data_IF_052072750035
#
_entry.id   IF_052072750035
#
_cell.length_a   1.000
_cell.length_b   1.000
_cell.length_c   1.000
_cell.angle_alpha   90.00
_cell.angle_beta   90.00
_cell.angle_gamma   90.00
#
_symmetry.space_group_name_H-M   'P 1'
#
loop_
_entity.id
_entity.type
_entity.pdbx_description
1 polymer ?
#
# COMPACT_ATOMS: atom_id res chain seq x y z
N UNK A 1 -11.24 3.17 12.43
CA UNK A 1 -10.88 3.00 11.00
C UNK A 1 -9.80 3.82 10.18
N UNK A 2 -10.20 4.71 9.68
CA UNK A 2 -8.81 5.36 9.32
C UNK A 2 -7.81 5.98 10.13
N UNK A 3 -8.39 6.45 11.58
CA UNK A 3 -7.62 6.82 12.86
C UNK A 3 -6.09 5.42 13.22
N UNK A 4 -7.37 4.32 13.20
CA UNK A 4 -6.73 3.07 13.89
C UNK A 4 -5.44 3.14 12.68
N UNK A 5 -6.12 2.87 11.34
CA UNK A 5 -4.71 2.62 10.47
C UNK A 5 -3.66 3.45 10.62
N UNK A 6 -3.83 4.94 10.85
CA UNK A 6 -2.68 5.54 10.94
C UNK A 6 -2.07 5.29 12.31
N UNK A 7 -2.73 5.36 13.51
CA UNK A 7 -2.19 4.75 14.67
C UNK A 7 -1.05 3.21 14.57
N UNK A 8 -1.88 2.41 13.87
CA UNK A 8 -0.99 1.08 13.52
C UNK A 8 0.29 1.16 12.46
N UNK A 9 -0.03 2.37 11.40
CA UNK A 9 1.42 2.88 10.91
C UNK A 9 2.74 3.27 11.66
N UNK A 10 2.09 4.55 12.56
CA UNK A 10 2.89 4.94 13.62
C UNK A 10 3.46 3.90 14.26
N UNK A 11 2.92 3.01 15.32
CA UNK A 11 3.86 1.73 15.58
C UNK A 11 4.53 0.98 14.80
N UNK A 12 4.16 0.62 13.53
CA UNK A 12 4.75 -0.13 12.59
C UNK A 12 5.99 0.78 12.63
N UNK A 13 6.03 2.38 12.09
CA UNK A 13 7.30 2.96 11.41
C UNK A 13 8.13 3.37 12.73
N UNK A 14 7.70 3.53 13.95
CA UNK A 14 8.43 3.31 15.22
C UNK A 14 9.14 2.32 15.67
N UNK A 15 8.81 0.96 15.18
CA UNK A 15 9.95 -0.33 14.64
C UNK A 15 11.44 0.44 14.69
N UNK A 16 12.30 -0.75 15.41
CA UNK A 16 14.00 -0.68 14.60
C UNK A 16 13.69 -0.83 13.31
N UNK A 17 15.06 -0.26 12.77
CA UNK A 17 15.14 -0.81 11.50
C UNK A 17 15.39 -2.33 10.85
N UNK A 18 15.82 -3.11 11.97
CA UNK A 18 16.14 -4.99 11.83
C UNK A 18 15.07 -5.19 11.57
N UNK A 19 13.96 -4.41 12.50
CA UNK A 19 12.40 -5.17 12.44
C UNK A 19 11.36 -4.67 11.07
N UNK A 20 12.16 -3.30 11.28
CA UNK A 20 11.27 -3.03 9.19
C UNK A 20 11.26 -3.26 8.06
N UNK A 21 12.98 -4.22 8.13
CA UNK A 21 13.65 -4.08 6.83
C UNK A 21 13.51 -5.94 6.50
N UNK A 22 12.62 -6.32 7.75
CA UNK A 22 12.09 -8.16 7.34
C UNK A 22 11.12 -8.23 6.39
N UNK A 23 10.39 -6.71 6.62
CA UNK A 23 9.06 -6.56 5.16
C UNK A 23 9.90 -6.11 3.97
N UNK A 24 10.88 -5.80 3.54
CA UNK A 24 11.39 -5.22 2.42
C UNK A 24 11.75 -6.27 1.43
N UNK A 25 11.13 -6.46 0.66
CA UNK A 25 11.88 -7.23 -0.52
C UNK A 25 12.23 -6.56 -1.73
N UNK A 26 13.42 -6.91 -1.79
CA UNK A 26 14.56 -6.02 -2.88
C UNK A 26 13.88 -6.10 -4.24
N UNK A 27 13.63 -8.00 -4.80
CA UNK A 27 13.26 -7.54 -6.05
C UNK A 27 12.07 -7.54 -6.68
N UNK A 28 11.31 -6.65 -5.96
CA UNK A 28 9.88 -6.43 -6.34
C UNK A 28 9.43 -4.87 -6.85
N UNK A 29 10.66 -4.26 -6.70
CA UNK A 29 11.01 -2.84 -6.62
C UNK A 29 9.52 -1.84 -5.70
N UNK A 30 9.24 -2.40 -3.98
CA UNK A 30 8.34 -1.45 -3.30
C UNK A 30 7.14 -2.65 -3.54
N UNK A 31 6.54 -3.09 -4.28
CA UNK A 31 5.19 -3.29 -5.08
C UNK A 31 4.43 -3.94 -3.72
N UNK A 32 4.99 -4.65 -2.34
CA UNK A 32 4.38 -4.74 -1.66
C UNK A 32 5.18 -4.66 -0.12
N UNK A 33 4.77 -4.52 0.78
CA UNK A 33 5.67 -4.26 2.41
C UNK A 33 6.17 -2.89 2.40
N UNK A 34 7.75 -3.35 3.20
CA UNK A 34 7.65 -2.05 3.13
C UNK A 34 9.18 -1.35 2.69
N UNK A 35 9.17 -0.21 2.07
CA UNK A 35 10.25 0.40 1.55
C UNK A 35 11.14 1.14 2.61
N UNK A 36 12.21 0.78 2.68
CA UNK A 36 13.50 1.77 3.40
C UNK A 36 13.35 2.72 2.87
N UNK A 37 13.83 4.19 3.63
CA UNK A 37 14.64 5.45 3.05
C UNK A 37 15.35 5.20 1.96
N UNK A 38 14.77 6.05 1.02
CA UNK A 38 16.19 5.94 -0.53
C UNK A 38 16.78 6.69 0.17
N UNK A 39 17.95 6.92 -0.04
CA UNK A 39 18.98 7.80 0.02
C UNK A 39 19.10 8.27 -1.90
N UNK A 40 17.66 8.98 -2.57
CA UNK A 40 18.40 9.35 -3.66
C UNK A 40 18.13 10.86 -3.51
N UNK A 41 19.70 11.28 -3.27
CA UNK A 41 20.38 12.59 -3.52
C UNK A 41 20.17 12.67 -5.04
N UNK A 42 18.44 13.84 -4.99
CA UNK A 42 18.31 14.55 -6.33
C UNK A 42 19.33 15.48 -6.43
N UNK A 43 20.11 15.74 -7.88
CA UNK A 43 21.17 16.55 -8.00
C UNK A 43 21.18 17.68 -7.71
N UNK A 44 21.50 18.99 -6.88
CA UNK A 44 21.35 19.67 -6.30
C UNK A 44 20.40 19.95 -5.13
N UNK A 45 19.73 18.96 -4.61
CA UNK A 45 18.91 18.97 -3.15
C UNK A 45 19.85 19.34 -2.30
N UNK A 46 19.83 20.69 -1.16
CA UNK A 46 19.98 20.45 -0.13
C UNK A 46 19.91 19.82 0.93
N UNK A 47 18.49 19.36 1.02
CA UNK A 47 18.24 18.13 1.40
C UNK A 47 17.38 16.84 1.04
N UNK A 48 18.11 15.77 1.45
CA UNK A 48 17.18 14.54 1.04
C UNK A 48 16.09 14.87 2.24
N UNK A 49 15.05 14.55 1.11
CA UNK A 49 13.70 13.95 1.52
C UNK A 49 13.32 12.74 2.12
N UNK A 50 13.85 12.07 3.39
CA UNK A 50 13.91 11.00 3.69
C UNK A 50 12.38 10.77 3.70
N UNK A 51 12.02 9.59 3.52
CA UNK A 51 10.50 9.41 3.09
C UNK A 51 10.64 7.42 3.31
N UNK A 52 10.22 6.84 3.92
CA UNK A 52 9.47 5.54 3.45
C UNK A 52 8.03 4.81 3.75
N UNK A 53 8.42 3.95 3.19
CA UNK A 53 6.59 3.48 2.69
C UNK A 53 6.53 2.18 3.23
N UNK A 54 5.37 1.95 3.38
CA UNK A 54 4.59 0.54 2.91
C UNK A 54 3.47 0.44 2.36
N UNK A 55 3.54 -0.36 0.86
CA UNK A 55 2.58 -0.58 -0.02
C UNK A 55 1.62 -1.82 0.55
N UNK A 56 0.55 -1.18 0.26
CA UNK A 56 -0.54 -2.81 0.03
C UNK A 56 -1.20 -3.08 -1.00
N UNK A 57 -2.12 -3.98 -1.41
CA UNK A 57 -2.40 -4.31 -2.94
C UNK A 57 -3.91 -4.98 -2.71
N UNK A 58 -4.05 -4.94 -3.83
CA UNK A 58 -5.47 -6.27 -3.43
C UNK A 58 -5.24 -7.48 -3.29
N UNK A 59 -6.14 -7.94 -2.65
CA UNK A 59 -5.90 -9.28 -2.26
C UNK A 59 -6.86 -10.00 -3.09
N UNK A 60 -6.26 -11.37 -3.94
CA UNK A 60 -6.77 -11.94 -5.27
C UNK A 60 -7.05 -13.48 -4.55
N UNK A 61 -7.85 -13.87 -5.28
CA UNK A 61 -8.21 -15.15 -5.51
C UNK A 61 -7.68 -15.81 -5.79
N UNK A 62 -6.71 -17.42 -5.43
CA UNK A 62 -6.06 -18.71 -5.53
C UNK A 62 -6.17 -18.86 -7.96
N UNK A 63 -7.28 -18.43 -7.58
CA UNK A 63 -7.51 -18.95 -9.41
C UNK A 63 -7.50 -17.66 -9.88
N UNK A 64 -7.26 -16.73 -9.57
CA UNK A 64 -7.48 -15.16 -10.49
C UNK A 64 -6.39 -14.77 -11.21
N UNK A 65 -6.32 -15.10 -12.70
CA UNK A 65 -5.58 -14.95 -13.86
C UNK A 65 -4.39 -13.71 -14.03
N UNK A 66 -4.32 -12.44 -12.76
CA UNK A 66 -3.51 -11.69 -12.19
C UNK A 66 -2.59 -12.58 -10.91
N UNK A 67 -2.81 -13.92 -10.73
CA UNK A 67 -1.59 -13.82 -9.43
C UNK A 67 -0.59 -14.02 -9.94
N UNK A 68 -0.51 -14.24 -11.17
CA UNK A 68 0.88 -14.04 -11.93
C UNK A 68 1.52 -12.92 -12.27
N UNK A 69 1.31 -12.06 -12.04
CA UNK A 69 1.64 -10.74 -11.96
C UNK A 69 1.30 -9.48 -10.64
N UNK A 70 0.60 -9.97 -9.96
CA UNK A 70 0.27 -9.29 -8.30
C UNK A 70 0.82 -9.90 -7.43
N UNK A 71 1.64 -9.71 -6.46
CA UNK A 71 2.55 -10.23 -5.33
C UNK A 71 1.15 -10.08 -4.17
N UNK A 72 1.22 -11.00 -3.46
CA UNK A 72 0.26 -11.57 -2.33
C UNK A 72 1.13 -10.17 -1.33
N UNK A 73 -0.38 -9.59 -0.19
CA UNK A 73 0.17 -8.85 0.63
C UNK A 73 1.03 -9.22 1.36
N UNK A 74 1.74 -8.64 2.30
CA UNK A 74 2.59 -8.92 3.24
C UNK A 74 1.95 -8.48 4.67
N UNK A 75 2.10 -9.02 5.82
CA UNK A 75 1.41 -8.67 7.32
C UNK A 75 2.59 -8.23 7.87
N UNK A 76 2.60 -7.14 9.08
CA UNK A 76 3.37 -6.44 9.89
C UNK A 76 3.20 -7.45 11.24
N UNK A 77 3.70 -8.46 11.60
CA UNK A 77 3.59 -9.53 12.54
C UNK A 77 3.83 -8.93 14.15
N UNK A 78 4.55 -7.44 13.84
CA UNK A 78 4.60 -7.02 15.31
C UNK A 78 3.79 -5.89 15.38
N UNK A 79 2.63 -5.62 14.16
CA UNK A 79 1.14 -4.96 14.96
C UNK A 79 0.27 -6.08 14.88
N UNK A 80 -0.64 -6.03 15.95
CA UNK A 80 -1.97 -6.68 15.97
C UNK A 80 -2.98 -5.88 15.35
N UNK A 81 -3.79 -6.97 14.64
CA UNK A 81 -4.60 -7.18 13.63
C UNK A 81 -4.21 -6.33 12.58
N UNK A 82 -3.21 -5.96 12.12
CA UNK A 82 -2.78 -5.47 11.12
C UNK A 82 -3.52 -6.10 9.48
N UNK A 83 -3.52 -7.27 9.75
CA UNK A 83 -4.22 -7.53 8.20
C UNK A 83 -5.63 -7.18 7.78
N UNK A 84 -6.38 -7.97 9.13
CA UNK A 84 -7.64 -7.32 9.09
C UNK A 84 -8.03 -5.71 8.86
N UNK A 85 -6.97 -4.98 9.83
CA UNK A 85 -7.67 -3.76 9.42
C UNK A 85 -7.24 -2.75 8.02
N UNK A 86 -6.08 -3.21 7.88
CA UNK A 86 -5.76 -2.72 5.93
C UNK A 86 -5.76 -3.36 5.41
N UNK A 87 -6.48 -4.62 5.18
CA UNK A 87 -7.67 -5.23 4.37
C UNK A 87 -8.66 -4.65 4.17
N UNK A 88 -9.09 -4.20 5.31
CA UNK A 88 -10.44 -3.51 5.29
C UNK A 88 -10.52 -2.11 5.15
N UNK A 89 -9.38 -1.30 4.84
CA UNK A 89 -9.26 -0.14 5.05
C UNK A 89 -8.87 0.03 3.05
N UNK A 90 -8.50 -0.89 2.88
CA UNK A 90 -8.31 -0.81 1.19
C UNK A 90 -9.37 -1.28 0.63
N UNK A 91 -10.33 -2.24 0.86
CA UNK A 91 -11.50 -2.83 0.62
C UNK A 91 -12.49 -1.81 0.44
N UNK A 92 -12.70 -0.39 1.43
CA UNK A 92 -13.56 0.49 1.58
C UNK A 92 -12.95 1.56 0.57
N UNK A 93 -11.98 1.66 0.34
CA UNK A 93 -11.20 2.74 -0.81
C UNK A 93 -11.60 2.37 -2.17
N UNK A 94 -11.02 1.01 -2.20
CA UNK A 94 -11.49 0.23 -3.54
C UNK A 94 -13.03 0.32 -4.18
N UNK A 95 -14.02 0.04 -2.92
CA UNK A 95 -15.36 -0.15 -3.48
C UNK A 95 -15.71 1.98 -3.61
N UNK A 96 -15.04 2.35 -2.97
CA UNK A 96 -15.56 3.93 -3.02
C UNK A 96 -15.30 4.82 -4.23
N UNK A 97 -14.16 4.46 -4.42
CA UNK A 97 -13.37 4.59 -6.08
C UNK A 97 -14.48 3.62 -7.33
N UNK A 98 -14.74 2.45 -6.75
CA UNK A 98 -15.69 2.17 -8.08
C UNK A 98 -17.30 2.82 -7.89
N UNK A 99 -17.85 3.02 -6.59
CA UNK A 99 -19.23 3.43 -6.91
C UNK A 99 -18.96 5.07 -7.44
N UNK A 100 -18.19 5.93 -7.08
CA UNK A 100 -17.57 6.95 -7.79
C UNK A 100 -17.65 7.23 -9.24
N UNK A 101 -16.96 6.34 -9.90
CA UNK A 101 -17.16 6.16 -11.55
C UNK A 101 -17.81 5.49 -12.16
N UNK A 102 -19.05 4.84 -11.21
CA UNK A 102 -19.86 4.49 -11.63
C UNK A 102 -21.10 5.31 -11.95
N UNK A 103 -20.95 6.67 -11.04
CA UNK A 103 -21.72 7.75 -11.74
C UNK A 103 -21.31 8.60 -12.47
N UNK A 104 -20.07 8.57 -13.02
CA UNK A 104 -19.69 9.27 -14.28
C UNK A 104 -19.57 9.09 -15.34
N UNK A 105 -20.17 7.59 -15.36
CA UNK A 105 -20.66 6.49 -16.72
C UNK A 105 -21.87 7.09 -17.42
N UNK A 106 -22.77 7.83 -16.72
CA UNK A 106 -24.11 9.11 -17.10
C UNK A 106 -23.34 10.03 -17.51
N UNK A 107 -22.01 10.25 -18.26
CA UNK A 107 -22.06 11.59 -18.39
C UNK A 107 -21.22 11.91 -20.11
N UNK A 108 -20.59 10.51 -20.22
CA UNK A 108 -20.33 10.16 -21.98
C UNK A 108 -21.24 9.52 -22.53
N UNK A 109 -22.17 10.24 -23.20
CA UNK A 109 -22.88 10.12 -24.40
C UNK A 109 -21.92 10.50 -25.59
N UNK A 110 -21.31 9.58 -26.41
CA UNK A 110 -20.23 9.75 -28.09
C UNK A 110 -21.26 10.08 -28.39
N UNK A 111 -21.68 11.15 -29.11
CA UNK A 111 -22.48 11.27 -29.96
C UNK A 111 -22.48 10.41 -31.46
N UNK A 112 -23.29 9.89 -31.89
CA UNK A 112 -24.29 9.13 -32.81
C UNK A 112 -25.56 8.87 -32.36
#
# INVERSE_FOLDING_TARGET
MVSDSIEMFEEFFALSQDIKMKYFIKDIGGARGYTPYKIETAKGAKHADLKEFWQTGRNLKPDHPYTMYMFENIVAEEVPEFKTKITELFDVFDSFWATTHATDSHVFRPGK
#
